data_IF_869288016271
#
_entry.id   IF_869288016271
#
_cell.length_a   1.000
_cell.length_b   1.000
_cell.length_c   1.000
_cell.angle_alpha   90.00
_cell.angle_beta   90.00
_cell.angle_gamma   90.00
#
_symmetry.space_group_name_H-M   'P 1'
#
loop_
_entity.id
_entity.type
_entity.pdbx_description
1 polymer ?
#
# COMPACT_ATOMS: atom_id res chain seq x y z
N UNK A 1 11.44 1.64 10.59
CA UNK A 1 10.68 1.60 9.29
C UNK A 1 9.56 0.96 9.28
N UNK A 2 9.40 -0.47 9.67
CA UNK A 2 7.47 -0.57 9.29
C UNK A 2 6.01 0.07 9.88
N UNK A 3 6.37 0.74 11.34
CA UNK A 3 5.61 1.43 12.03
C UNK A 3 5.30 3.06 11.18
N UNK A 4 6.38 3.56 10.47
CA UNK A 4 6.26 4.70 10.24
C UNK A 4 5.69 4.56 8.33
N UNK A 5 5.70 3.40 7.71
CA UNK A 5 4.90 3.03 6.65
C UNK A 5 3.56 3.16 7.42
N UNK A 6 3.43 2.16 8.18
CA UNK A 6 1.76 1.98 8.61
C UNK A 6 1.40 3.66 8.93
N UNK A 7 1.92 4.29 9.74
CA UNK A 7 1.72 5.58 9.83
C UNK A 7 1.43 6.53 9.04
N UNK A 8 2.22 6.37 7.79
CA UNK A 8 2.41 7.26 6.68
C UNK A 8 1.10 6.45 5.44
N UNK A 9 1.21 5.12 5.61
CA UNK A 9 0.03 4.89 3.99
C UNK A 9 -1.31 4.34 4.41
N UNK A 10 -1.28 3.92 5.68
CA UNK A 10 -2.52 3.23 6.36
C UNK A 10 -2.18 2.69 7.84
N UNK A 11 -2.70 4.16 8.75
CA UNK A 11 -2.62 4.09 9.89
C UNK A 11 -3.37 2.80 10.64
N UNK A 12 -4.63 2.25 9.94
CA UNK A 12 -5.75 1.39 10.50
C UNK A 12 -4.87 -0.34 10.16
N UNK A 13 -4.08 -0.17 9.06
CA UNK A 13 -3.39 -1.02 8.60
C UNK A 13 -3.64 -2.63 9.69
N UNK A 14 -3.25 -2.81 11.05
CA UNK A 14 -3.76 -3.87 12.11
C UNK A 14 -4.97 -3.85 12.12
N UNK A 15 -5.90 -3.18 11.89
CA UNK A 15 -7.36 -3.35 12.44
C UNK A 15 -8.37 -3.99 11.25
N UNK A 16 -8.05 -3.63 10.04
CA UNK A 16 -9.09 -4.13 8.84
C UNK A 16 -8.44 -5.22 7.86
N UNK A 17 -9.44 -5.81 7.25
CA UNK A 17 -9.46 -6.76 6.67
C UNK A 17 -9.11 -6.09 4.97
N UNK A 18 -7.68 -6.21 4.99
CA UNK A 18 -7.90 -5.15 3.53
C UNK A 18 -8.21 -4.19 3.06
N UNK A 19 -9.35 -4.07 3.90
CA UNK A 19 -10.10 -2.11 3.30
C UNK A 19 -10.39 -1.51 4.38
N UNK A 20 -9.54 0.02 4.56
CA UNK A 20 -10.39 0.69 5.43
C UNK A 20 -11.29 1.70 5.05
N UNK A 21 -12.82 1.03 4.87
CA UNK A 21 -14.02 1.92 4.45
C UNK A 21 -14.50 2.87 4.79
N UNK A 22 -14.29 3.40 6.37
CA UNK A 22 -14.09 4.71 6.77
C UNK A 22 -13.05 5.93 6.09
N UNK A 23 -11.94 5.43 5.45
CA UNK A 23 -11.03 5.88 4.98
C UNK A 23 -11.70 6.24 3.34
N UNK A 24 -12.10 5.38 2.89
CA UNK A 24 -12.54 5.14 1.45
C UNK A 24 -13.70 6.12 1.07
N UNK A 25 -14.88 6.10 2.56
CA UNK A 25 -15.94 6.89 2.60
C UNK A 25 -15.48 8.79 2.77
N UNK A 26 -14.82 8.79 3.28
CA UNK A 26 -13.22 10.15 3.44
C UNK A 26 -13.36 10.55 2.25
N UNK A 27 -12.34 9.55 1.18
CA UNK A 27 -11.78 9.80 0.28
C UNK A 27 -13.14 10.10 -0.76
N UNK A 28 -13.89 9.60 -0.78
CA UNK A 28 -15.13 9.73 -1.63
C UNK A 28 -15.46 11.25 -1.34
N UNK A 29 -15.91 11.51 -0.15
CA UNK A 29 -16.60 12.77 0.04
C UNK A 29 -15.91 13.77 0.11
N UNK A 30 -14.68 13.69 0.32
CA UNK A 30 -13.63 14.92 -0.37
C UNK A 30 -13.85 14.93 -1.65
N UNK A 31 -13.39 13.91 -2.41
CA UNK A 31 -13.23 13.97 -4.15
C UNK A 31 -14.78 14.62 -4.78
N UNK A 32 -15.56 14.14 -4.14
CA UNK A 32 -17.35 14.79 -4.70
C UNK A 32 -17.17 16.33 -4.19
N UNK A 33 -16.86 16.98 -3.29
CA UNK A 33 -16.44 18.55 -3.17
C UNK A 33 -15.46 18.88 -3.44
N UNK A 34 -14.34 18.22 -4.17
CA UNK A 34 -13.06 18.75 -5.17
C UNK A 34 -12.69 18.01 -6.54
N UNK A 35 -13.08 18.72 -7.13
CA UNK A 35 -12.80 18.08 -8.65
C UNK A 35 -11.19 18.03 -8.83
N UNK A 36 -10.59 19.21 -8.70
CA UNK A 36 -9.19 19.10 -9.16
C UNK A 36 -8.14 18.07 -8.04
N UNK A 37 -8.78 17.64 -6.77
CA UNK A 37 -7.96 17.10 -5.91
C UNK A 37 -8.55 15.67 -5.41
N UNK A 38 -8.01 14.87 -5.90
CA UNK A 38 -8.37 13.35 -5.78
C UNK A 38 -7.49 12.89 -4.36
N UNK A 39 -8.02 12.55 -3.83
CA UNK A 39 -7.49 11.60 -2.82
C UNK A 39 -7.38 10.02 -3.18
N UNK A 40 -6.50 9.60 -2.60
CA UNK A 40 -6.44 7.96 -2.84
C UNK A 40 -6.56 7.53 -1.31
N UNK A 41 -7.51 6.15 -1.24
CA UNK A 41 -7.73 5.73 0.20
C UNK A 41 -7.31 3.78 0.17
N UNK A 42 -5.95 3.94 -0.87
CA UNK A 42 -5.51 2.77 -0.99
C UNK A 42 -4.97 1.71 0.16
N UNK A 43 -5.18 0.60 0.86
CA UNK A 43 -4.18 -0.06 2.16
C UNK A 43 -2.99 -0.64 1.39
N UNK A 44 -2.23 -0.58 2.72
CA UNK A 44 -1.25 -1.92 2.23
C UNK A 44 -1.35 -2.61 1.50
N UNK A 45 -2.76 -3.55 1.99
CA UNK A 45 -2.78 -4.66 1.08
C UNK A 45 -3.20 -4.91 -0.36
N UNK A 46 -4.44 -3.41 -0.63
CA UNK A 46 -4.52 -3.52 -1.46
C UNK A 46 -3.22 -2.95 -2.35
N UNK A 47 -2.18 -2.06 -2.31
CA UNK A 47 -0.81 -1.93 -3.11
C UNK A 47 -0.08 -2.65 -3.12
N UNK A 48 0.24 -4.08 -2.03
CA UNK A 48 0.90 -5.08 -2.31
C UNK A 48 -0.01 -5.92 -3.37
N UNK A 49 -1.08 -6.27 -3.65
CA UNK A 49 -1.96 -6.88 -4.49
C UNK A 49 -1.57 -6.15 -6.06
N UNK A 50 -2.03 -4.66 -6.22
CA UNK A 50 -1.75 -3.95 -7.49
C UNK A 50 -0.58 -4.49 -7.63
N UNK A 51 0.97 -3.96 -6.52
CA UNK A 51 2.51 -4.02 -7.30
C UNK A 51 2.93 -5.53 -7.41
N UNK A 52 2.33 -6.64 -7.08
CA UNK A 52 2.81 -8.09 -7.30
C UNK A 52 2.10 -8.67 -8.57
N UNK A 53 0.88 -8.70 -9.00
CA UNK A 53 -0.19 -9.63 -9.58
C UNK A 53 -0.54 -8.20 -11.11
N UNK A 54 -0.54 -7.34 -10.51
CA UNK A 54 -1.26 -6.26 -11.86
C UNK A 54 -0.40 -5.43 -11.78
N UNK A 55 -0.90 -4.57 -13.46
CA UNK A 55 -0.54 -3.70 -14.30
C UNK A 55 -0.64 -2.25 -14.03
N UNK A 56 0.27 -1.34 -14.13
CA UNK A 56 0.09 0.10 -13.86
C UNK A 56 -1.04 0.95 -15.04
N UNK A 57 -1.92 1.55 -14.13
CA UNK A 57 -2.73 2.33 -15.22
C UNK A 57 -3.96 1.68 -14.19
N UNK A 58 -4.91 3.54 -14.93
CA UNK A 58 -6.35 3.13 -14.25
C UNK A 58 -7.15 2.40 -14.97
N UNK A 59 -8.01 1.42 -14.49
CA UNK A 59 -9.32 0.57 -14.32
C UNK A 59 -9.98 0.01 -13.76
N UNK A 60 -10.97 0.34 -14.11
CA UNK A 60 -12.32 -0.32 -12.88
C UNK A 60 -11.99 -1.91 -13.00
N UNK A 61 -11.98 -2.58 -14.12
CA UNK A 61 -11.72 -4.19 -13.50
C UNK A 61 -10.29 -3.92 -13.11
N UNK A 62 -9.08 -3.52 -13.00
CA UNK A 62 -8.29 -3.75 -12.66
C UNK A 62 -8.34 -3.32 -11.12
N UNK A 63 -8.89 -2.98 -10.98
CA UNK A 63 -8.97 -2.36 -9.34
C UNK A 63 -10.19 -3.14 -8.54
N UNK A 64 -11.39 -3.87 -9.67
CA UNK A 64 -12.04 -5.23 -9.16
C UNK A 64 -11.32 -6.20 -9.26
N UNK A 65 -10.28 -6.87 -9.90
CA UNK A 65 -9.35 -7.72 -9.65
C UNK A 65 -8.41 -7.58 -8.51
N UNK A 66 -8.09 -6.20 -8.15
CA UNK A 66 -7.32 -5.58 -7.10
C UNK A 66 -7.77 -6.02 -6.03
N UNK A 67 -9.31 -5.86 -5.45
CA UNK A 67 -10.00 -6.10 -4.46
C UNK A 67 -10.06 -7.72 -4.15
N UNK A 68 -10.60 -8.24 -5.08
CA UNK A 68 -10.76 -10.07 -4.84
C UNK A 68 -9.15 -10.16 -4.42
N UNK A 69 -8.22 -9.77 -5.52
CA UNK A 69 -6.55 -10.77 -5.00
C UNK A 69 -6.42 -9.89 -3.34
N UNK A 70 -6.66 -9.03 -3.04
CA UNK A 70 -6.60 -8.00 -1.32
C UNK A 70 -7.23 -9.13 -0.23
N UNK A 71 -8.56 -9.36 -0.80
CA UNK A 71 -9.24 -10.34 -0.04
C UNK A 71 -8.56 -12.18 0.22
N UNK A 72 -8.12 -12.53 -0.49
CA UNK A 72 -7.04 -13.84 -0.98
C UNK A 72 -5.91 -13.63 -0.06
N UNK A 73 -5.15 -12.32 -0.33
CA UNK A 73 -4.24 -12.14 0.59
C UNK A 73 -4.19 -12.07 1.99
N UNK A 74 -5.24 -11.26 2.25
CA UNK A 74 -5.53 -11.12 3.49
C UNK A 74 -6.35 -12.19 4.44
N UNK A 75 -6.79 -13.44 3.73
CA UNK A 75 -7.13 -14.64 3.96
C UNK A 75 -5.99 -15.06 4.61
N UNK A 76 -5.34 -15.63 3.70
CA UNK A 76 -3.68 -16.36 3.72
C UNK A 76 -2.84 -16.69 4.27
N UNK A 77 -2.51 -14.56 4.37
CA UNK A 77 -1.38 -13.77 4.72
C UNK A 77 -1.64 -13.55 6.20
N UNK A 78 -0.69 -13.43 6.73
CA UNK A 78 -0.66 -12.28 8.19
C UNK A 78 -0.21 -11.30 8.17
N UNK A 79 -0.56 -10.13 8.87
CA UNK A 79 -0.27 -8.94 8.48
C UNK A 79 1.29 -8.18 8.29
N UNK A 80 1.87 -8.78 9.33
CA UNK A 80 3.37 -9.06 9.35
C UNK A 80 3.77 -9.37 8.08
N UNK A 81 2.95 -10.78 7.40
CA UNK A 81 3.47 -10.90 5.89
C UNK A 81 3.36 -9.91 4.88
N UNK A 82 2.22 -9.79 5.16
CA UNK A 82 1.87 -8.32 3.72
C UNK A 82 2.72 -6.95 4.34
N UNK A 83 2.59 -7.03 5.24
CA UNK A 83 3.82 -5.94 5.29
C UNK A 83 4.93 -6.12 5.00
N UNK A 84 5.59 -7.29 4.94
CA UNK A 84 6.89 -7.41 4.81
C UNK A 84 7.11 -7.61 3.56
N UNK A 85 6.26 -8.58 2.96
CA UNK A 85 6.20 -8.38 1.30
C UNK A 85 6.11 -7.03 0.89
N UNK A 86 4.99 -5.86 1.02
CA UNK A 86 4.96 -4.60 0.67
C UNK A 86 6.24 -3.56 0.57
N UNK A 87 6.97 -3.94 1.86
CA UNK A 87 8.02 -3.07 2.27
C UNK A 87 9.45 -4.01 1.33
N UNK A 88 9.23 -4.74 0.30
CA UNK A 88 10.25 -5.44 -0.37
C UNK A 88 10.05 -5.00 -1.84
N UNK A 89 9.11 -4.54 -2.15
CA UNK A 89 8.07 -4.56 -3.30
C UNK A 89 7.88 -2.89 -3.76
N UNK A 90 7.81 -1.96 -2.71
CA UNK A 90 7.24 -0.84 -2.74
C UNK A 90 8.30 -0.13 -3.68
N UNK A 91 8.54 1.02 -4.40
CA UNK A 91 9.15 2.02 -4.90
C UNK A 91 9.20 3.19 -4.04
N UNK A 92 10.54 3.37 -3.70
CA UNK A 92 11.16 4.12 -2.47
C UNK A 92 11.60 5.32 -3.49
N UNK A 93 11.92 5.20 -4.80
CA UNK A 93 12.37 6.46 -5.29
C UNK A 93 12.37 5.55 -6.92
N UNK A 94 12.46 6.62 -7.72
CA UNK A 94 12.86 6.40 -9.15
C UNK A 94 13.44 4.56 -9.64
N UNK A 95 13.20 3.90 -9.47
CA UNK A 95 13.54 2.70 -9.95
C UNK A 95 14.20 1.76 -8.76
N UNK A 96 13.88 2.30 -7.57
CA UNK A 96 14.51 1.70 -6.27
C UNK A 96 13.41 0.91 -5.41
N UNK A 97 13.25 -0.19 -5.78
CA UNK A 97 12.55 -1.04 -5.18
C UNK A 97 12.78 -1.76 -3.98
N UNK A 98 11.73 -1.64 -3.12
CA UNK A 98 12.42 -2.38 -1.47
C UNK A 98 13.07 -1.69 -0.30
N UNK A 99 12.63 -1.69 0.32
CA UNK A 99 13.40 -0.95 1.40
C UNK A 99 14.35 -1.30 2.60
N UNK A 100 15.08 -2.22 1.72
CA UNK A 100 16.75 -2.27 2.14
C UNK A 100 17.36 -1.54 0.80
N UNK A 101 17.09 -1.64 -0.40
CA UNK A 101 17.87 -0.80 -1.38
C UNK A 101 17.79 0.52 -1.11
N UNK A 102 16.65 1.06 -1.09
CA UNK A 102 16.48 2.85 -0.50
C UNK A 102 16.86 2.65 0.81
N UNK A 103 17.25 1.96 2.27
CA UNK A 103 18.44 2.62 3.00
C UNK A 103 19.64 2.30 2.64
N UNK A 104 20.15 1.19 1.32
CA UNK A 104 21.74 1.36 1.20
C UNK A 104 21.35 2.97 0.50
N UNK A 105 20.77 3.01 -0.56
CA UNK A 105 20.72 4.17 -1.11
C UNK A 105 20.75 5.62 -0.56
N UNK A 106 19.81 5.82 0.05
CA UNK A 106 19.83 6.98 0.33
C UNK A 106 20.27 7.51 1.63
N UNK A 107 20.79 6.17 2.55
CA UNK A 107 21.06 6.43 3.92
C UNK A 107 22.49 6.16 4.13
N UNK A 108 22.89 5.18 3.23
CA UNK A 108 24.28 4.04 3.32
C UNK A 108 24.67 3.32 4.23
N UNK A 109 23.35 2.51 4.65
CA UNK A 109 23.21 1.76 5.99
C UNK A 109 22.39 0.75 5.79
N UNK A 110 22.40 -0.71 6.16
CA UNK A 110 21.37 -1.30 6.03
C UNK A 110 19.65 -1.29 6.81
N UNK A 111 18.78 -1.51 6.01
CA UNK A 111 17.46 -0.87 6.49
C UNK A 111 17.54 -1.44 8.21
N UNK A 112 18.09 -2.29 8.82
CA UNK A 112 18.06 -2.97 10.32
C UNK A 112 18.68 -1.66 10.92
N UNK A 113 19.28 -0.81 10.40
CA UNK A 113 19.73 0.42 11.35
C UNK A 113 18.96 1.50 11.47
N UNK A 114 18.07 1.60 10.95
CA UNK A 114 16.97 2.76 10.09
C UNK A 114 15.64 2.42 11.51
#
# INVERSE_FOLDING_TARGET
MGLAVIAAEDQKFPEHWGFDVASIEKALAHNERNENRIRGASTISQQTAKNLFLWDGRSWVRKGLEAGLTLGIETVWSKKRILTVYLNIAEFGDGVFGVEAAAQRYFHKPASKL
#
